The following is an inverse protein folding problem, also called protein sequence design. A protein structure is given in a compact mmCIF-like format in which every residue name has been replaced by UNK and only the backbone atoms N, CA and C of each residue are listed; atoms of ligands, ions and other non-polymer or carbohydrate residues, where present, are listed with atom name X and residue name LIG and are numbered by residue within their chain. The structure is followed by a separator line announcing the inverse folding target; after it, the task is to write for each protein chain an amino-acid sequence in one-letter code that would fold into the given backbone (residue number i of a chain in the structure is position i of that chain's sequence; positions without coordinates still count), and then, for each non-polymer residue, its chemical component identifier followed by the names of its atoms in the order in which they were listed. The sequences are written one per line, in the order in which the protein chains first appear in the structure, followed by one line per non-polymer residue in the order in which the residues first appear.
data_IF_561270223652
#
_entry.id   IF_561270223652
#
_cell.length_a   1.000
_cell.length_b   1.000
_cell.length_c   1.000
_cell.angle_alpha   90.00
_cell.angle_beta   90.00
_cell.angle_gamma   90.00
#
_symmetry.space_group_name_H-M   'P 1'
#
loop_
_entity.id
_entity.type
_entity.pdbx_description
1 polymer ?
#
# COMPACT_ATOMS: atom_id res chain seq x y z
N UNK A 1 -4.35 26.07 7.96
CA UNK A 1 -3.18 25.47 6.92
C UNK A 1 -2.14 25.06 7.62
N UNK A 2 -2.77 24.30 8.41
CA UNK A 2 -2.43 23.30 9.26
C UNK A 2 -2.24 21.62 8.71
N UNK A 3 -2.59 21.14 7.73
CA UNK A 3 -2.60 20.01 7.10
C UNK A 3 -1.48 19.39 6.42
N UNK A 4 -0.94 20.68 5.76
CA UNK A 4 0.21 20.34 4.80
C UNK A 4 1.21 19.87 5.54
N UNK A 5 1.66 20.05 6.84
CA UNK A 5 3.05 19.90 7.38
C UNK A 5 2.87 18.54 8.46
N UNK A 6 1.32 17.93 8.75
CA UNK A 6 1.40 17.08 9.62
C UNK A 6 1.97 15.39 8.21
N UNK A 7 1.14 15.97 7.35
CA UNK A 7 1.32 14.60 6.24
C UNK A 7 2.76 14.41 5.64
N UNK A 8 3.42 15.34 5.80
CA UNK A 8 4.79 15.07 5.09
C UNK A 8 5.74 14.45 6.31
N UNK A 9 5.45 15.24 7.97
CA UNK A 9 6.05 14.29 9.07
C UNK A 9 5.93 13.14 9.21
N UNK A 10 5.01 12.64 8.49
CA UNK A 10 4.22 11.33 8.97
C UNK A 10 4.40 10.39 7.57
N UNK A 11 4.85 10.92 6.35
CA UNK A 11 5.11 10.58 5.46
C UNK A 11 6.75 9.86 5.96
N UNK A 12 7.72 11.03 6.24
CA UNK A 12 8.96 10.86 6.45
C UNK A 12 9.09 9.54 7.91
N UNK A 13 8.56 9.51 8.59
CA UNK A 13 8.72 8.45 9.85
C UNK A 13 8.41 7.40 9.54
N UNK A 14 7.30 7.30 8.56
CA UNK A 14 6.84 5.82 7.83
C UNK A 14 7.97 5.17 6.93
N UNK A 15 8.46 6.45 6.06
CA UNK A 15 9.33 5.36 5.31
C UNK A 15 10.99 5.49 5.99
N UNK A 16 11.30 6.18 6.99
CA UNK A 16 12.13 5.74 7.84
C UNK A 16 11.98 4.17 8.56
N UNK A 17 10.84 3.75 9.31
CA UNK A 17 10.43 2.68 9.87
C UNK A 17 10.56 1.55 8.90
N UNK A 18 9.68 1.44 7.59
CA UNK A 18 9.77 0.77 6.58
C UNK A 18 11.31 0.61 6.34
N UNK A 19 12.43 1.62 5.81
CA UNK A 19 13.20 1.54 5.34
C UNK A 19 13.94 0.57 6.56
N UNK A 20 13.98 0.67 7.80
CA UNK A 20 14.29 0.15 9.43
C UNK A 20 14.14 -1.25 9.15
N UNK A 21 12.94 -1.72 8.38
CA UNK A 21 12.92 -3.15 8.43
C UNK A 21 13.23 -3.74 7.23
N UNK A 22 13.63 -2.92 6.47
CA UNK A 22 13.94 -3.66 5.30
C UNK A 22 12.67 -3.99 4.71
N UNK A 23 12.06 -3.18 4.22
CA UNK A 23 10.64 -3.34 3.22
C UNK A 23 10.88 -2.49 1.98
N UNK A 24 11.76 -1.65 2.21
CA UNK A 24 11.78 -0.77 1.00
C UNK A 24 11.48 -1.74 -0.70
N UNK A 25 12.43 -2.22 -0.62
CA UNK A 25 12.61 -3.30 -1.93
C UNK A 25 11.34 -3.60 -2.51
N UNK A 26 10.45 -3.69 -1.68
CA UNK A 26 9.20 -4.96 -1.93
C UNK A 26 8.16 -3.78 -2.24
N UNK A 27 8.26 -2.88 -1.52
CA UNK A 27 7.24 -1.18 -1.37
C UNK A 27 7.49 -0.90 -2.86
N UNK A 28 8.85 -0.38 -3.39
CA UNK A 28 9.17 0.05 -4.48
C UNK A 28 8.59 -0.84 -6.03
N UNK A 29 8.65 -2.13 -6.00
CA UNK A 29 7.34 -2.47 -6.99
C UNK A 29 6.07 -2.70 -6.80
N UNK A 30 5.44 -1.83 -5.64
CA UNK A 30 4.13 -1.33 -5.84
C UNK A 30 3.69 -0.29 -7.00
N UNK A 31 2.78 -0.10 -7.22
CA UNK A 31 2.20 1.11 -8.17
C UNK A 31 0.83 1.43 -7.34
N UNK A 32 1.03 2.59 -6.78
CA UNK A 32 0.18 3.18 -5.94
C UNK A 32 -0.97 3.88 -6.70
N UNK A 33 -2.20 3.58 -6.34
CA UNK A 33 -3.44 4.02 -7.15
C UNK A 33 -4.39 4.89 -6.22
N UNK A 34 -5.30 6.01 -6.54
CA UNK A 34 -5.85 6.27 -5.86
C UNK A 34 -7.20 6.47 -6.41
N UNK A 35 -8.33 6.62 -6.32
CA UNK A 35 -9.51 6.03 -6.65
C UNK A 35 -11.14 6.93 -5.93
N UNK A 36 -11.49 7.60 -6.52
CA UNK A 36 -12.66 8.49 -6.23
C UNK A 36 -12.40 9.82 -5.68
N UNK A 37 -13.53 10.51 -5.57
CA UNK A 37 -13.63 11.69 -4.89
C UNK A 37 -13.02 12.06 -3.75
N UNK A 38 -13.17 10.92 -2.64
CA UNK A 38 -12.59 10.64 -1.59
C UNK A 38 -11.61 9.51 -1.99
N UNK A 39 -10.16 10.14 -1.58
CA UNK A 39 -9.22 8.99 -2.70
C UNK A 39 -9.33 7.64 -1.50
N UNK A 40 -9.29 6.21 -2.34
CA UNK A 40 -9.23 5.55 -1.67
C UNK A 40 -7.98 4.99 -1.86
N UNK A 41 -6.61 5.17 -1.09
CA UNK A 41 -5.22 4.22 -1.22
C UNK A 41 -5.70 2.72 -1.62
N UNK A 42 -5.39 2.43 -3.32
CA UNK A 42 -4.81 0.95 -3.36
C UNK A 42 -3.07 0.67 -3.89
N UNK A 43 -3.38 -0.20 -3.70
CA UNK A 43 -1.41 -0.79 -4.13
C UNK A 43 -1.48 -1.96 -4.98
N UNK A 44 -1.04 -1.93 -6.27
CA UNK A 44 -1.13 -3.22 -7.48
C UNK A 44 0.50 -2.98 -7.41
N UNK A 45 0.78 -4.49 -7.10
CA UNK A 45 1.81 -5.90 -7.81
C UNK A 45 1.47 -6.63 -8.32
N UNK A 46 2.12 -6.00 -9.73
CA UNK A 46 1.46 -6.64 -10.78
C UNK A 46 2.66 -7.87 -11.38
N UNK A 47 2.02 -9.08 -11.76
CA UNK A 47 2.73 -9.86 -12.13
C UNK A 47 2.03 -10.17 -13.91
N UNK A 48 1.48 -10.20 -14.27
CA UNK A 48 1.00 -10.07 -15.91
C UNK A 48 -0.68 -9.81 -15.79
N UNK A 49 -0.65 -9.12 -17.47
CA UNK A 49 -2.39 -8.87 -17.56
C UNK A 49 -3.59 -9.62 -17.35
N UNK A 50 -3.11 -10.94 -17.61
CA UNK A 50 -3.75 -12.20 -17.57
C UNK A 50 -3.41 -13.17 -16.37
N UNK A 51 -2.64 -12.42 -15.28
CA UNK A 51 -2.42 -13.11 -14.14
C UNK A 51 -4.03 -13.21 -13.31
N UNK A 52 -4.47 -14.66 -12.36
CA UNK A 52 -5.73 -14.09 -11.37
C UNK A 52 -5.02 -13.19 -10.73
N UNK A 53 -6.26 -12.03 -10.41
CA UNK A 53 -6.08 -11.09 -9.52
C UNK A 53 -6.54 -11.34 -8.45
N UNK A 54 -6.00 -11.16 -7.24
CA UNK A 54 -6.50 -11.17 -5.82
C UNK A 54 -6.02 -9.78 -5.32
N UNK A 55 -7.74 -9.64 -4.14
CA UNK A 55 -8.03 -8.15 -3.83
C UNK A 55 -7.51 -8.62 -2.51
N UNK A 56 -6.74 -7.98 -1.57
CA UNK A 56 -6.08 -8.27 -0.11
C UNK A 56 -6.65 -6.94 0.35
N UNK A 57 -7.84 -7.37 1.50
CA UNK A 57 -8.08 -6.05 2.57
C UNK A 57 -7.41 -6.36 3.66
N UNK A 58 -6.73 -5.00 4.29
CA UNK A 58 -5.98 -5.22 5.53
C UNK A 58 -7.05 -5.58 7.13
N UNK A 59 -6.15 -6.11 8.11
CA UNK A 59 -7.34 -6.08 9.33
C UNK A 59 -7.01 -4.82 10.01
N UNK A 60 -8.27 -4.63 10.65
CA UNK A 60 -8.37 -3.47 11.58
C UNK A 60 -7.10 -2.86 12.34
N UNK A 61 -6.64 -1.63 12.47
CA UNK A 61 -5.67 -1.08 12.58
C UNK A 61 -4.15 -0.98 12.37
N UNK A 62 -4.32 -2.07 10.95
CA UNK A 62 -3.21 -1.87 9.80
C UNK A 62 -3.98 -1.09 8.39
N UNK A 63 -2.66 -1.38 7.94
CA UNK A 63 -2.77 -0.99 6.25
C UNK A 63 -2.02 -1.66 5.41
N UNK A 64 -1.56 -1.40 3.92
CA UNK A 64 -1.27 -2.17 2.65
C UNK A 64 -0.27 -2.45 3.29
N UNK A 65 0.72 -1.25 3.09
CA UNK A 65 2.27 -1.28 3.29
C UNK A 65 3.04 -2.31 4.57
N UNK A 66 2.19 -2.18 5.47
CA UNK A 66 2.73 -3.21 6.35
C UNK A 66 2.74 -4.87 5.97
N UNK A 67 2.22 -5.29 4.85
CA UNK A 67 2.23 -6.65 4.08
C UNK A 67 2.78 -6.19 2.83
N UNK A 68 3.41 -5.55 2.36
CA UNK A 68 4.16 -4.90 1.07
C UNK A 68 5.24 -6.21 1.17
N UNK A 69 6.00 -7.24 1.73
CA UNK A 69 6.55 -8.12 1.42
C UNK A 69 5.82 -9.47 1.53
N UNK A 70 4.72 -9.93 1.19
CA UNK A 70 3.81 -10.81 1.53
C UNK A 70 3.24 -10.37 0.64
N UNK A 71 2.97 -9.07 0.07
CA UNK A 71 2.32 -9.36 -1.61
C UNK A 71 2.74 -9.08 -2.76
N UNK A 72 4.20 -8.75 -2.35
CA UNK A 72 5.02 -8.87 -3.33
C UNK A 72 5.58 -10.49 -3.92
N UNK A 73 5.70 -10.94 -2.89
CA UNK A 73 6.06 -12.46 -2.80
C UNK A 73 4.85 -13.55 -3.81
N UNK A 74 3.73 -12.99 -2.80
CA UNK A 74 2.73 -13.43 -3.67
C UNK A 74 2.43 -13.22 -5.16
N UNK A 75 3.14 -12.15 -5.35
CA UNK A 75 3.03 -11.81 -6.97
C UNK A 75 4.03 -12.26 -7.38
N UNK A 76 5.28 -12.50 -7.04
CA UNK A 76 5.96 -13.64 -7.53
C UNK A 76 5.60 -14.87 -7.60
N UNK A 77 4.74 -15.01 -7.56
CA UNK A 77 3.79 -16.95 -7.37
C UNK A 77 2.70 -16.84 -8.64
N UNK A 78 2.83 -15.64 -9.52
CA UNK A 78 2.12 -15.95 -10.70
C UNK A 78 0.57 -14.58 -10.20
N UNK A 79 0.12 -14.00 -9.06
CA UNK A 79 -0.53 -13.39 -9.06
C UNK A 79 -0.77 -11.75 -8.89
N UNK A 80 -1.64 -11.16 -9.77
CA UNK A 80 -1.84 -9.32 -9.12
C UNK A 80 -2.55 -9.79 -8.00
N UNK A 81 -2.23 -8.63 -7.14
CA UNK A 81 -2.27 -8.12 -5.53
C UNK A 81 -2.77 -6.83 -6.13
N UNK A 82 -4.04 -6.25 -5.48
CA UNK A 82 -4.83 -5.21 -5.06
C UNK A 82 -4.62 -4.91 -3.73
N UNK A 83 -3.94 -4.41 -3.15
CA UNK A 83 -4.35 -4.12 -1.10
C UNK A 83 -5.09 -2.79 -1.72
N UNK A 84 -6.05 -2.88 -0.80
CA UNK A 84 -7.04 -1.65 -0.37
C UNK A 84 -7.04 -1.17 0.59
N UNK A 85 -6.55 -0.09 1.18
CA UNK A 85 -6.61 0.66 2.78
C UNK A 85 -7.83 1.12 2.49
N UNK A 86 -9.19 0.35 3.11
CA UNK A 86 -10.24 1.28 3.82
C UNK A 86 -10.32 2.47 4.18
N UNK A 87 -11.45 3.08 4.11
CA UNK A 87 -11.73 4.71 4.36
C UNK A 87 -11.00 4.59 5.83
N UNK A 88 -10.02 6.07 6.12
CA UNK A 88 -10.28 6.13 7.82
C UNK A 88 -8.50 4.89 8.04
N UNK A 89 -8.61 4.28 6.86
CA UNK A 89 -7.16 3.57 6.97
C UNK A 89 -5.37 3.89 6.27
N UNK A 90 -4.63 3.57 7.02
CA UNK A 90 -3.36 4.10 6.27
C UNK A 90 -3.60 4.90 5.50
N UNK A 91 -3.14 5.12 4.03
CA UNK A 91 -3.02 6.34 3.32
C UNK A 91 -4.27 6.79 2.42
N UNK A 92 -5.41 5.86 2.85
CA UNK A 92 -7.11 6.70 2.50
C UNK A 92 -7.43 8.00 3.23
N UNK A 93 -8.11 8.62 2.78
CA UNK A 93 -9.08 9.60 3.30
C UNK A 93 -10.12 9.09 4.04
N UNK A 94 -9.87 9.76 5.27
CA UNK A 94 -11.16 9.68 6.18
C UNK A 94 -11.41 10.69 7.27
#
# INVERSE_FOLDING_TARGET
MSYTWQTVKQDRLRKRVLSSLGLMPYLERCEAIELGELPLHCELYQFSPEAPTIIFLPGIGTYSQLYCELLSRMSDQGFNLVAVDIRGHGCSGG
#
